data_IF_744557703217
#
_entry.id   IF_744557703217
#
_cell.length_a   1.000
_cell.length_b   1.000
_cell.length_c   1.000
_cell.angle_alpha   90.00
_cell.angle_beta   90.00
_cell.angle_gamma   90.00
#
_symmetry.space_group_name_H-M   'P 1'
#
loop_
_entity.id
_entity.type
_entity.pdbx_description
1 polymer ?
#
# COMPACT_ATOMS: atom_id res chain seq x y z
N UNK A 1 13.28 -16.47 -1.42
CA UNK A 1 13.75 -15.47 -0.65
C UNK A 1 12.70 -15.36 0.05
N UNK A 2 12.97 -15.20 1.72
CA UNK A 2 11.97 -15.27 2.14
C UNK A 2 11.41 -12.88 1.72
N UNK A 3 9.99 -12.77 2.20
CA UNK A 3 9.88 -11.00 2.23
C UNK A 3 9.50 -10.76 3.35
N UNK A 4 9.49 -9.67 3.90
CA UNK A 4 8.30 -8.72 4.81
C UNK A 4 7.50 -8.20 4.24
N UNK A 5 6.45 -8.05 4.82
CA UNK A 5 4.79 -8.23 4.46
C UNK A 5 4.46 -6.64 5.38
N UNK A 6 4.17 -5.57 4.94
CA UNK A 6 3.28 -4.50 5.76
C UNK A 6 2.13 -4.70 5.31
N UNK A 7 0.72 -4.20 6.20
CA UNK A 7 -0.41 -4.30 5.25
C UNK A 7 -0.91 -3.29 6.45
N UNK A 8 -1.91 -1.81 5.58
CA UNK A 8 -2.79 -1.02 6.31
C UNK A 8 -3.67 -0.95 5.48
N UNK A 9 -4.81 -0.49 6.05
CA UNK A 9 -6.31 0.08 5.97
C UNK A 9 -6.35 1.37 5.48
N UNK A 10 -5.99 1.61 4.37
CA UNK A 10 -5.98 3.21 4.16
C UNK A 10 -7.42 4.11 3.32
N UNK A 11 -7.94 4.69 2.95
CA UNK A 11 -8.90 5.76 1.99
C UNK A 11 -7.97 5.92 1.27
N UNK A 12 -8.44 6.16 -0.29
CA UNK A 12 -7.46 7.05 -1.14
C UNK A 12 -6.99 8.26 -1.36
N UNK A 13 -7.28 9.35 -0.34
CA UNK A 13 -6.75 10.42 -0.45
C UNK A 13 -5.31 9.85 0.45
N UNK A 14 -5.38 8.70 1.30
CA UNK A 14 -3.78 8.84 2.08
C UNK A 14 -2.86 7.70 1.17
N UNK A 15 -3.40 7.31 -0.23
CA UNK A 15 -2.39 6.58 -0.80
C UNK A 15 -1.33 6.94 -1.49
N UNK A 16 -1.45 7.86 -1.78
CA UNK A 16 0.05 8.69 -2.34
C UNK A 16 1.21 8.83 -1.21
N UNK A 17 0.26 9.28 -0.29
CA UNK A 17 1.27 9.73 0.78
C UNK A 17 1.90 8.64 1.73
N UNK A 18 1.32 7.19 2.04
CA UNK A 18 1.52 6.08 2.27
C UNK A 18 2.68 5.39 1.38
N UNK A 19 2.27 5.81 -0.06
CA UNK A 19 2.93 5.11 -0.92
C UNK A 19 4.36 5.49 -1.07
N UNK A 20 4.44 6.89 -0.85
CA UNK A 20 5.74 7.75 -0.99
C UNK A 20 6.75 7.51 0.73
N UNK A 21 6.09 7.30 1.49
CA UNK A 21 6.62 7.62 3.01
C UNK A 21 7.15 5.61 2.95
N UNK A 22 5.97 4.79 2.43
CA UNK A 22 6.90 3.16 2.57
C UNK A 22 8.30 2.88 1.25
N UNK A 23 7.77 3.51 0.59
CA UNK A 23 9.11 3.57 -0.42
C UNK A 23 10.20 3.90 0.22
N UNK A 24 10.19 5.54 0.36
CA UNK A 24 11.52 5.92 1.66
C UNK A 24 11.99 4.96 2.24
N UNK A 25 11.48 4.34 3.00
CA UNK A 25 12.27 3.52 4.23
C UNK A 25 12.02 1.70 3.61
N UNK A 26 12.14 2.17 2.37
CA UNK A 26 13.10 0.97 1.83
C UNK A 26 12.12 -0.06 1.30
N UNK A 27 10.75 0.15 1.31
CA UNK A 27 9.53 -1.08 0.34
C UNK A 27 10.17 -0.97 -1.34
N UNK A 28 10.43 -2.49 -1.73
CA UNK A 28 10.72 -2.66 -2.63
C UNK A 28 9.32 -2.83 -3.84
N UNK A 29 8.36 -2.77 -3.32
CA UNK A 29 6.48 -2.77 -3.68
C UNK A 29 6.12 -1.86 -2.96
N UNK A 30 4.71 -1.63 -3.69
CA UNK A 30 3.75 -0.93 -2.84
C UNK A 30 2.34 -1.48 -4.30
N UNK A 31 0.98 -2.21 -3.19
CA UNK A 31 0.11 -2.47 -4.06
C UNK A 31 -0.76 -2.18 -3.11
N UNK A 32 -2.03 -1.74 -4.27
CA UNK A 32 -3.27 -1.24 -3.51
C UNK A 32 -4.38 -2.51 -4.01
N UNK A 33 -5.02 -2.50 -2.66
CA UNK A 33 -6.09 -4.22 -3.07
C UNK A 33 -7.77 -3.64 -2.08
N UNK A 34 -8.32 -4.01 -3.10
CA UNK A 34 -10.10 -4.01 -2.35
C UNK A 34 -9.82 -4.34 -0.63
N UNK A 35 -10.55 -3.69 -0.03
CA UNK A 35 -10.53 -4.30 1.46
C UNK A 35 -12.08 -5.19 1.36
N UNK A 36 -12.87 -4.80 0.53
CA UNK A 36 -14.53 -5.08 1.42
C UNK A 36 -15.35 -5.46 -0.25
N UNK A 37 -14.78 -5.77 -1.11
CA UNK A 37 -15.16 -6.64 -2.37
C UNK A 37 -16.04 -5.36 -2.86
N UNK A 38 -15.35 -4.59 -2.80
CA UNK A 38 -16.17 -3.15 -4.12
C UNK A 38 -16.12 -3.04 -5.10
N UNK A 39 -17.08 -3.18 -6.07
CA UNK A 39 -16.90 -2.94 -7.45
C UNK A 39 -16.15 -1.59 -8.04
N UNK A 40 -15.20 -1.55 -8.94
CA UNK A 40 -15.20 -0.28 -9.59
C UNK A 40 -15.81 -0.56 -10.91
N UNK A 41 -16.29 0.78 -11.24
CA UNK A 41 -16.76 0.38 -12.49
C UNK A 41 -16.33 1.41 -13.45
N UNK A 42 -16.59 1.38 -14.72
CA UNK A 42 -15.25 1.69 -16.05
C UNK A 42 -15.26 3.51 -14.96
N UNK A 43 -14.33 3.57 -15.15
CA UNK A 43 -13.90 4.93 -14.75
C UNK A 43 -13.59 5.72 -15.65
N UNK A 44 -13.92 7.10 -15.27
CA UNK A 44 -13.20 8.54 -16.81
C UNK A 44 -11.99 8.22 -17.49
N UNK A 45 -11.86 8.16 -18.86
CA UNK A 45 -10.55 8.27 -19.46
C UNK A 45 -9.24 9.10 -18.63
N UNK A 46 -8.21 7.72 -18.09
CA UNK A 46 -7.11 8.92 -17.68
C UNK A 46 -7.24 8.79 -16.08
N UNK A 47 -7.96 8.47 -15.45
CA UNK A 47 -7.99 8.16 -14.30
C UNK A 47 -8.51 6.49 -13.66
N UNK A 48 -7.59 6.67 -12.65
CA UNK A 48 -7.09 5.41 -11.67
C UNK A 48 -7.89 5.60 -10.42
N UNK A 49 -9.39 5.08 -10.20
CA UNK A 49 -9.82 5.17 -8.81
C UNK A 49 -9.29 4.28 -8.19
N UNK A 50 -9.13 4.33 -6.56
CA UNK A 50 -8.95 3.20 -5.59
C UNK A 50 -10.09 3.34 -4.81
N UNK A 51 -10.43 1.87 -4.19
CA UNK A 51 -11.80 1.39 -3.80
C UNK A 51 -11.54 2.13 -1.69
N UNK A 52 -13.30 2.88 -1.80
CA UNK A 52 -13.07 3.49 -0.60
C UNK A 52 -12.37 3.57 -0.04
N UNK A 53 -12.25 1.96 0.46
CA UNK A 53 -11.58 0.95 1.48
C UNK A 53 -10.63 0.14 1.06
N UNK A 54 -9.01 0.47 0.72
CA UNK A 54 -8.14 0.12 0.35
C UNK A 54 -7.11 -0.38 1.04
N UNK A 55 -6.49 -1.68 0.93
CA UNK A 55 -5.29 -2.41 1.73
C UNK A 55 -4.28 -2.01 0.74
N UNK A 56 -3.22 -1.12 0.97
CA UNK A 56 -2.05 -1.10 1.01
C UNK A 56 -1.17 -1.80 1.61
N UNK A 57 -0.50 -2.71 0.76
CA UNK A 57 0.74 -3.96 0.98
C UNK A 57 2.00 -3.04 0.62
N UNK A 58 2.54 -3.60 1.54
CA UNK A 58 4.32 -2.74 0.74
C UNK A 58 5.36 -4.64 1.25
N UNK A 59 5.69 -4.62 0.38
CA UNK A 59 6.92 -5.44 0.39
C UNK A 59 8.17 -4.82 0.55
N UNK A 60 9.15 -6.18 1.81
CA UNK A 60 10.46 -5.15 2.14
C UNK A 60 11.45 -6.51 2.22
N UNK A 61 12.53 -6.59 1.32
CA UNK A 61 13.26 -7.25 1.73
C UNK A 61 13.58 -8.22 3.22
N UNK A 62 13.88 -9.46 3.16
CA UNK A 62 13.81 -9.99 4.77
C UNK A 62 15.00 -9.63 5.10
N UNK A 63 15.94 -8.80 4.90
CA UNK A 63 17.28 -8.53 5.47
C UNK A 63 16.56 -7.22 6.56
N UNK A 64 15.31 -6.27 5.98
CA UNK A 64 14.95 -5.08 6.28
C UNK A 64 14.77 -5.25 7.87
N UNK A 65 15.48 -3.95 8.68
CA UNK A 65 14.98 -4.12 10.13
C UNK A 65 13.43 -4.11 10.30
N UNK A 66 12.86 -4.95 11.07
CA UNK A 66 11.29 -4.43 11.71
C UNK A 66 11.15 -3.45 12.95
N UNK A 67 11.85 -3.13 13.42
CA UNK A 67 12.04 -2.14 14.39
C UNK A 67 12.09 -0.83 13.90
N UNK A 68 12.65 -0.70 12.66
CA UNK A 68 12.53 0.60 11.75
C UNK A 68 11.19 1.03 11.12
N UNK A 69 10.28 -0.24 10.85
CA UNK A 69 9.30 -0.17 9.92
C UNK A 69 8.22 0.00 11.25
N UNK A 70 8.12 -0.26 12.66
CA UNK A 70 7.06 -0.24 13.67
C UNK A 70 6.87 0.72 14.75
N UNK A 71 8.44 2.02 14.11
CA UNK A 71 8.57 2.98 15.03
C UNK A 71 6.80 4.06 14.84
N UNK A 72 6.64 4.34 16.28
CA UNK A 72 5.30 5.31 16.11
C UNK A 72 4.79 6.84 15.38
#
# INVERSE_FOLDING_TARGET
MPWLQVRLAITPEQAETYEDALLEVGAVSVTFMDAEDQPIFEPDLGTTPLWSRTHLLALFEAATDETALLAP
#
